data_IF_304820208993
#
_entry.id   IF_304820208993
#
_cell.length_a   1.000
_cell.length_b   1.000
_cell.length_c   1.000
_cell.angle_alpha   90.00
_cell.angle_beta   90.00
_cell.angle_gamma   90.00
#
_symmetry.space_group_name_H-M   'P 1'
#
loop_
_entity.id
_entity.type
_entity.pdbx_description
1 polymer ?
#
# COMPACT_ATOMS: atom_id res chain seq x y z
N UNK A 1 -47.79 -36.39 -51.67
CA UNK A 1 -47.14 -35.14 -51.53
C UNK A 1 -45.71 -34.58 -50.44
N UNK A 2 -45.20 -35.15 -50.42
CA UNK A 2 -44.38 -34.93 -49.45
C UNK A 2 -43.68 -33.58 -48.74
N UNK A 3 -43.96 -33.66 -47.54
CA UNK A 3 -43.25 -32.67 -46.37
C UNK A 3 -42.26 -33.04 -45.35
N UNK A 4 -41.67 -33.29 -45.67
CA UNK A 4 -40.34 -33.32 -44.62
C UNK A 4 -40.07 -32.15 -43.44
N UNK A 5 -40.18 -31.85 -42.20
CA UNK A 5 -40.11 -30.87 -41.76
C UNK A 5 -38.86 -30.76 -41.35
N UNK A 6 -37.65 -30.10 -41.83
CA UNK A 6 -36.28 -30.40 -40.92
C UNK A 6 -36.17 -29.08 -39.95
N UNK A 7 -36.90 -29.40 -38.40
CA UNK A 7 -35.92 -28.35 -37.34
C UNK A 7 -34.90 -29.00 -37.17
N UNK A 8 -33.69 -27.74 -37.76
CA UNK A 8 -32.85 -27.66 -37.17
C UNK A 8 -32.54 -27.07 -35.23
N UNK A 9 -32.02 -27.68 -34.98
CA UNK A 9 -31.71 -27.96 -33.24
C UNK A 9 -30.48 -26.89 -33.76
N UNK A 10 -30.61 -25.45 -33.70
CA UNK A 10 -29.16 -24.18 -33.70
C UNK A 10 -29.07 -24.78 -32.08
N UNK A 11 -27.81 -25.40 -32.20
CA UNK A 11 -27.21 -25.55 -30.47
C UNK A 11 -25.79 -23.97 -30.41
N UNK A 12 -27.18 -23.26 -29.46
CA UNK A 12 -26.33 -22.16 -28.79
C UNK A 12 -24.95 -22.33 -27.47
N UNK A 13 -24.13 -22.76 -28.68
CA UNK A 13 -22.93 -22.73 -27.72
C UNK A 13 -22.56 -21.33 -27.14
N UNK A 14 -23.02 -21.58 -25.44
CA UNK A 14 -23.10 -20.10 -24.62
C UNK A 14 -21.50 -20.35 -24.42
N UNK A 15 -20.88 -19.02 -25.23
CA UNK A 15 -19.46 -18.68 -24.92
C UNK A 15 -19.26 -18.42 -23.73
N UNK A 16 -19.17 -19.03 -22.57
CA UNK A 16 -18.85 -18.98 -21.05
C UNK A 16 -17.28 -18.19 -20.67
N UNK A 17 -17.22 -16.67 -20.61
CA UNK A 17 -15.59 -16.13 -21.02
C UNK A 17 -15.02 -16.88 -19.37
N UNK A 18 -13.75 -17.30 -20.35
CA UNK A 18 -12.56 -17.84 -18.97
C UNK A 18 -12.48 -16.98 -17.99
N UNK A 19 -12.66 -17.97 -16.78
CA UNK A 19 -12.70 -17.31 -15.41
C UNK A 19 -11.33 -16.82 -15.30
N UNK A 20 -11.55 -15.41 -14.61
CA UNK A 20 -10.56 -14.51 -14.69
C UNK A 20 -9.27 -15.26 -13.81
N UNK A 21 -8.04 -15.22 -14.09
CA UNK A 21 -7.29 -15.47 -12.91
C UNK A 21 -7.22 -15.01 -11.99
N UNK A 22 -6.75 -15.68 -10.22
CA UNK A 22 -6.64 -15.03 -9.42
C UNK A 22 -5.61 -14.46 -9.12
N UNK A 23 -4.81 -13.42 -8.86
CA UNK A 23 -3.78 -12.53 -8.42
C UNK A 23 -3.54 -12.00 -6.61
N UNK A 24 -2.67 -12.29 -6.45
CA UNK A 24 -2.44 -11.39 -5.38
C UNK A 24 -1.49 -10.40 -5.24
N UNK A 25 -2.26 -9.25 -4.47
CA UNK A 25 -1.32 -8.11 -4.21
C UNK A 25 -0.52 -8.46 -2.59
N UNK A 26 0.42 -8.28 -2.91
CA UNK A 26 1.73 -8.16 -1.79
C UNK A 26 1.87 -6.83 -1.58
N UNK A 27 1.28 -6.63 -0.11
CA UNK A 27 1.82 -5.40 0.62
C UNK A 27 2.86 -5.74 1.74
N UNK A 28 4.11 -5.16 1.25
CA UNK A 28 5.55 -4.56 1.98
C UNK A 28 5.81 -3.46 2.18
N UNK A 29 5.71 -3.61 3.57
CA UNK A 29 6.28 -1.88 4.09
C UNK A 29 6.27 -2.09 5.61
N UNK A 30 6.04 -0.83 6.45
CA UNK A 30 6.26 -0.55 7.82
C UNK A 30 5.11 -0.22 8.45
N UNK A 31 4.74 0.55 9.48
CA UNK A 31 3.96 0.55 10.50
C UNK A 31 2.34 1.16 9.80
N UNK A 32 2.93 2.31 9.00
CA UNK A 32 1.54 2.72 8.02
C UNK A 32 0.77 2.20 7.15
N UNK A 33 1.03 0.90 7.26
CA UNK A 33 0.44 -0.26 6.13
C UNK A 33 0.04 -1.33 6.75
N UNK A 34 0.74 -1.80 7.84
CA UNK A 34 1.14 -3.03 8.37
C UNK A 34 -0.38 -3.53 8.95
N UNK A 35 -1.10 -4.42 9.25
CA UNK A 35 -2.17 -5.10 10.26
C UNK A 35 -1.97 -4.80 11.42
N UNK A 36 -2.77 -4.44 12.11
CA UNK A 36 -2.95 -3.87 13.91
C UNK A 36 -3.31 -5.30 14.50
N UNK A 37 -2.82 -5.29 15.67
CA UNK A 37 -3.10 -6.18 17.02
C UNK A 37 -4.57 -5.32 17.81
N UNK A 38 -4.88 -6.03 18.13
CA UNK A 38 -6.60 -5.33 18.40
C UNK A 38 -5.90 -4.18 20.10
N UNK A 39 -4.80 -4.82 20.81
CA UNK A 39 -4.43 -4.27 21.80
C UNK A 39 -3.44 -3.05 21.54
N UNK A 40 -3.57 -2.50 19.89
CA UNK A 40 -3.06 -1.30 19.52
C UNK A 40 -4.26 -0.31 18.73
N UNK A 41 -5.63 -1.09 18.69
CA UNK A 41 -6.79 -0.36 18.02
C UNK A 41 -6.58 1.12 19.06
N UNK A 42 -7.67 1.96 18.48
CA UNK A 42 -7.96 2.00 16.70
C UNK A 42 -6.74 2.33 16.49
N UNK A 43 -5.40 2.54 15.77
CA UNK A 43 -4.56 2.60 15.31
C UNK A 43 -4.97 1.04 14.19
N UNK A 44 -4.12 1.97 12.84
CA UNK A 44 -4.59 1.06 11.70
C UNK A 44 -3.37 1.58 10.47
N UNK A 45 -3.31 0.47 10.06
CA UNK A 45 -2.69 0.62 8.59
C UNK A 45 -3.03 0.70 7.38
N UNK A 46 -3.09 1.83 6.27
CA UNK A 46 -3.78 1.83 5.21
C UNK A 46 -3.89 0.03 4.63
N UNK A 47 -2.98 -0.36 4.84
CA UNK A 47 -3.29 -1.92 4.24
C UNK A 47 -4.74 -2.66 4.69
N UNK A 48 -5.29 -2.12 5.59
CA UNK A 48 -6.05 -3.19 6.40
C UNK A 48 -7.45 -2.99 5.69
N UNK A 49 -8.08 -1.28 5.86
CA UNK A 49 -9.24 -1.39 4.56
C UNK A 49 -8.73 -1.53 2.98
N UNK A 50 -7.55 -1.47 2.51
CA UNK A 50 -7.55 -1.93 1.40
C UNK A 50 -8.01 -3.24 0.92
N UNK A 51 -7.55 -4.29 1.97
CA UNK A 51 -8.07 -5.78 1.46
C UNK A 51 -9.56 -5.34 0.99
N UNK A 52 -10.42 -5.01 1.15
CA UNK A 52 -12.14 -4.78 0.76
C UNK A 52 -12.24 -3.99 -0.68
N UNK A 53 -11.28 -3.39 -1.41
CA UNK A 53 -11.55 -2.82 -2.81
C UNK A 53 -11.76 -3.49 -3.71
N UNK A 54 -11.40 -4.99 -3.59
CA UNK A 54 -10.70 -5.98 -4.97
C UNK A 54 -12.57 -6.83 -5.22
N UNK A 55 -12.33 -7.32 -6.45
CA UNK A 55 -13.55 -8.20 -6.28
C UNK A 55 -12.88 -9.66 -6.17
N UNK A 56 -13.70 -10.99 -6.02
CA UNK A 56 -13.32 -12.54 -5.52
C UNK A 56 -11.95 -13.11 -5.96
N UNK A 57 -11.76 -12.22 -7.14
CA UNK A 57 -10.12 -12.54 -8.47
C UNK A 57 -9.20 -11.98 -7.59
N UNK A 58 -8.80 -11.12 -6.54
CA UNK A 58 -7.97 -10.65 -5.81
C UNK A 58 -7.94 -11.09 -4.44
N UNK A 59 -6.36 -10.83 -3.91
CA UNK A 59 -6.38 -11.64 -2.45
C UNK A 59 -5.27 -10.45 -2.11
N UNK A 60 -5.38 -9.92 -1.07
CA UNK A 60 -4.61 -9.03 -0.91
C UNK A 60 -3.77 -9.47 0.47
N UNK A 61 -2.60 -9.60 0.42
CA UNK A 61 -1.54 -10.23 1.27
C UNK A 61 -0.90 -9.48 2.11
N UNK A 62 -0.95 -8.71 3.05
CA UNK A 62 -0.63 -7.41 3.63
C UNK A 62 0.33 -7.91 4.54
N UNK A 63 1.97 -7.89 4.31
CA UNK A 63 2.78 -8.26 4.78
C UNK A 63 3.96 -7.16 6.01
N UNK A 64 3.44 -6.25 5.40
CA UNK A 64 4.30 -4.51 6.44
C UNK A 64 4.12 -5.08 7.46
N UNK A 65 4.99 -4.41 8.52
CA UNK A 65 5.37 -4.51 9.38
C UNK A 65 5.80 -3.45 10.61
N UNK A 66 4.89 -3.37 11.56
CA UNK A 66 5.70 -1.84 12.59
C UNK A 66 7.06 -1.94 12.95
N UNK A 67 7.61 -1.11 12.61
CA UNK A 67 9.55 -1.27 12.75
C UNK A 67 10.12 -1.20 12.15
N UNK A 68 9.69 -1.71 10.56
CA UNK A 68 10.51 -2.36 9.58
C UNK A 68 11.02 -1.10 8.48
N UNK A 69 12.43 -1.69 8.17
CA UNK A 69 12.84 -0.49 6.99
C UNK A 69 13.14 -1.82 5.86
N UNK A 70 13.61 -1.29 4.90
CA UNK A 70 13.94 -1.93 3.87
C UNK A 70 14.86 -3.21 4.15
N UNK A 71 16.31 -2.80 4.88
CA UNK A 71 17.06 -3.69 5.41
C UNK A 71 16.91 -4.40 6.50
N UNK A 72 15.87 -4.10 7.61
CA UNK A 72 15.64 -4.94 8.40
C UNK A 72 14.18 -5.85 8.03
N UNK A 73 13.52 -5.90 7.06
CA UNK A 73 12.42 -6.68 6.46
C UNK A 73 13.29 -7.80 5.64
N UNK A 74 14.06 -7.47 5.21
CA UNK A 74 15.29 -8.57 4.17
C UNK A 74 15.93 -9.81 5.82
N UNK A 75 16.12 -8.94 6.71
CA UNK A 75 17.30 -9.61 7.79
C UNK A 75 16.16 -10.36 8.47
N UNK A 76 15.24 -9.71 8.36
CA UNK A 76 14.12 -11.22 9.62
C UNK A 76 13.44 -12.22 8.60
N UNK A 77 13.98 -12.68 7.51
CA UNK A 77 13.58 -12.97 6.53
C UNK A 77 11.64 -12.88 6.24
N UNK A 78 11.64 -11.58 6.05
CA UNK A 78 10.27 -11.37 6.05
C UNK A 78 9.54 -11.59 4.70
N UNK A 79 11.00 -10.88 3.51
CA UNK A 79 10.73 -11.08 2.38
C UNK A 79 11.12 -12.24 1.35
N UNK A 80 11.99 -13.35 2.04
CA UNK A 80 11.92 -14.44 1.30
C UNK A 80 10.24 -15.15 1.29
N UNK A 81 9.72 -15.23 2.27
CA UNK A 81 8.52 -16.06 2.12
C UNK A 81 7.63 -15.12 1.30
N UNK A 82 7.34 -14.17 1.24
CA UNK A 82 6.92 -13.50 0.13
C UNK A 82 7.14 -13.69 -1.40
N UNK A 83 8.59 -13.86 -1.95
CA UNK A 83 9.37 -13.86 -2.96
C UNK A 83 9.35 -15.77 -3.19
N UNK A 84 8.96 -16.67 -2.28
CA UNK A 84 8.57 -17.95 -2.55
C UNK A 84 7.57 -18.79 -2.86
N UNK A 85 6.03 -17.44 -2.47
CA UNK A 85 5.05 -17.61 -3.02
C UNK A 85 4.44 -16.93 -4.40
N UNK A 86 4.57 -15.69 -4.34
CA UNK A 86 4.45 -15.25 -5.50
C UNK A 86 4.45 -15.90 -7.08
N UNK A 87 3.92 -15.53 -7.24
CA UNK A 87 2.92 -15.97 -9.11
C UNK A 87 3.24 -14.89 -9.74
N UNK A 88 3.48 -15.58 -11.27
CA UNK A 88 3.15 -14.94 -12.56
C UNK A 88 1.51 -13.88 -12.44
N UNK A 89 1.67 -12.62 -12.48
CA UNK A 89 0.90 -11.87 -12.62
C UNK A 89 0.34 -10.89 -11.31
N UNK A 90 0.95 -11.49 -9.86
CA UNK A 90 1.03 -10.83 -9.09
C UNK A 90 1.50 -9.38 -9.12
N UNK A 91 1.26 -8.81 -7.82
CA UNK A 91 1.18 -7.81 -7.98
C UNK A 91 2.35 -7.39 -6.36
N UNK A 92 3.29 -6.60 -6.62
CA UNK A 92 3.96 -6.16 -4.99
C UNK A 92 3.93 -4.76 -4.89
N UNK A 93 3.30 -4.31 -3.80
CA UNK A 93 3.36 -2.87 -3.33
C UNK A 93 4.17 -2.61 -2.24
N UNK A 94 5.41 -1.84 -2.39
CA UNK A 94 6.48 -1.61 -2.02
C UNK A 94 6.39 -0.17 -1.01
N UNK A 95 6.42 0.04 0.39
CA UNK A 95 6.58 1.24 0.93
C UNK A 95 7.44 1.12 1.96
N UNK A 96 8.19 1.87 1.76
CA UNK A 96 9.26 2.28 2.98
C UNK A 96 9.98 3.21 3.35
N UNK A 97 10.76 4.02 4.24
CA UNK A 97 11.26 5.13 4.53
C UNK A 97 11.37 5.78 6.12
N UNK A 98 10.13 5.30 6.44
CA UNK A 98 9.89 6.20 7.96
C UNK A 98 10.69 5.32 9.19
N UNK A 99 11.20 4.11 8.93
CA UNK A 99 12.00 3.72 9.68
C UNK A 99 14.00 3.73 9.18
N UNK A 100 13.47 3.29 7.93
CA UNK A 100 15.00 3.90 7.14
C UNK A 100 15.58 5.07 7.55
N UNK A 101 15.32 6.37 7.50
CA UNK A 101 16.02 7.76 7.55
C UNK A 101 16.07 7.97 9.14
N UNK A 102 15.90 7.31 10.48
CA UNK A 102 16.08 7.15 11.69
C UNK A 102 17.51 6.38 12.01
N UNK A 103 18.46 7.70 11.71
CA UNK A 103 20.00 7.44 12.15
C UNK A 103 20.12 6.33 13.63
N UNK A 104 19.38 6.94 14.47
CA UNK A 104 19.32 6.31 16.15
C UNK A 104 18.62 5.02 16.54
N UNK A 105 17.74 4.49 15.33
CA UNK A 105 16.86 3.24 15.55
C UNK A 105 17.65 2.18 14.93
N UNK A 106 17.63 1.16 15.09
CA UNK A 106 18.39 -0.34 15.05
C UNK A 106 18.05 -0.77 13.22
N UNK A 107 16.41 0.36 13.27
CA UNK A 107 16.40 -0.12 11.56
C UNK A 107 17.22 0.95 10.83
N UNK A 108 17.71 1.69 11.43
CA UNK A 108 18.58 2.75 9.89
C UNK A 108 18.99 1.74 8.90
N UNK A 109 18.92 2.78 7.81
CA UNK A 109 19.20 2.02 6.32
C UNK A 109 19.58 3.15 5.37
N UNK A 110 21.07 3.40 5.42
CA UNK A 110 21.78 4.46 4.62
C UNK A 110 21.32 4.65 2.98
N UNK A 111 21.29 5.94 2.68
CA UNK A 111 20.75 6.45 1.38
C UNK A 111 21.10 5.10 0.19
N UNK A 112 22.46 4.77 -0.11
CA UNK A 112 22.62 3.80 -1.03
C UNK A 112 21.91 2.26 -0.68
N UNK A 113 21.92 2.20 0.91
CA UNK A 113 21.21 0.38 1.63
C UNK A 113 19.79 0.39 0.85
N UNK A 114 19.37 1.46 1.59
CA UNK A 114 18.12 1.54 1.13
C UNK A 114 17.49 1.87 -0.40
N UNK A 115 18.31 2.55 -1.60
CA UNK A 115 18.53 2.17 -2.84
C UNK A 115 18.00 1.15 -3.31
N UNK A 116 19.45 0.06 -2.79
CA UNK A 116 20.03 -1.17 -2.84
C UNK A 116 18.93 -2.08 -3.03
N UNK A 117 18.31 -2.22 -1.99
CA UNK A 117 17.13 -2.64 -1.35
C UNK A 117 15.87 -2.74 -2.16
N UNK A 118 15.66 -1.08 -2.63
CA UNK A 118 14.54 -1.14 -3.22
C UNK A 118 14.67 -1.38 -5.11
N UNK A 119 15.90 -1.76 -5.05
CA UNK A 119 16.09 -2.38 -6.75
C UNK A 119 16.30 -3.76 -6.42
N UNK A 120 16.62 -4.62 -5.31
CA UNK A 120 16.68 -5.82 -4.90
C UNK A 120 14.90 -6.29 -4.83
N UNK A 121 14.08 -5.57 -4.62
CA UNK A 121 13.12 -5.97 -4.52
C UNK A 121 12.26 -6.19 -5.65
N UNK A 122 12.44 -4.81 -6.41
CA UNK A 122 12.07 -5.20 -8.05
C UNK A 122 12.41 -6.16 -8.57
N UNK A 123 13.64 -6.48 -8.82
CA UNK A 123 14.27 -7.60 -9.60
C UNK A 123 14.33 -8.76 -8.92
N UNK A 124 13.77 -9.32 -7.65
CA UNK A 124 13.39 -10.45 -7.02
C UNK A 124 11.76 -10.60 -7.11
N UNK A 125 10.87 -9.49 -6.98
CA UNK A 125 9.70 -9.27 -7.73
C UNK A 125 9.38 -9.65 -9.82
N UNK A 126 10.30 -8.94 -10.11
CA UNK A 126 10.18 -9.53 -11.46
C UNK A 126 10.42 -10.93 -12.08
N UNK A 127 11.72 -11.35 -11.19
CA UNK A 127 12.12 -12.52 -11.08
C UNK A 127 11.24 -14.11 -11.17
N UNK A 128 9.93 -13.69 -10.52
CA UNK A 128 8.53 -14.32 -10.34
C UNK A 128 7.59 -13.61 -11.55
N UNK A 129 7.75 -13.16 -12.84
CA UNK A 129 6.99 -12.31 -13.22
C UNK A 129 5.57 -11.65 -12.84
N UNK A 130 5.74 -10.78 -11.41
CA UNK A 130 4.88 -10.27 -11.01
C UNK A 130 5.37 -9.28 -11.02
N UNK A 131 4.50 -8.28 -11.03
CA UNK A 131 4.55 -6.41 -11.16
C UNK A 131 4.97 -5.84 -9.90
N UNK A 132 5.92 -4.97 -9.86
CA UNK A 132 6.59 -4.10 -8.70
C UNK A 132 5.82 -3.11 -8.89
N UNK A 133 4.95 -2.19 -7.66
CA UNK A 133 4.83 -1.19 -7.85
C UNK A 133 4.99 -0.35 -6.71
N UNK A 134 6.15 0.82 -6.69
CA UNK A 134 7.07 1.53 -6.04
C UNK A 134 5.70 2.48 -4.90
N UNK A 135 5.97 3.09 -3.78
CA UNK A 135 5.20 4.36 -2.79
C UNK A 135 6.31 4.44 -2.43
N UNK A 136 6.62 6.01 -2.36
CA UNK A 136 7.27 7.17 -1.40
C UNK A 136 6.37 6.58 0.49
N UNK A 137 7.04 7.03 1.20
CA UNK A 137 6.76 6.89 2.60
C UNK A 137 5.79 8.11 2.56
N UNK A 138 4.36 7.37 2.89
CA UNK A 138 3.14 8.34 3.15
C UNK A 138 3.76 9.46 4.22
N UNK A 139 3.24 10.65 4.25
CA UNK A 139 4.05 12.03 4.82
C UNK A 139 3.33 11.84 6.33
N UNK A 140 4.24 12.18 7.04
CA UNK A 140 3.56 12.17 8.61
C UNK A 140 2.96 13.90 8.48
N UNK A 141 2.08 13.92 9.63
CA UNK A 141 0.98 15.51 9.77
C UNK A 141 2.33 16.33 10.37
N UNK A 142 2.66 16.89 9.62
CA UNK A 142 3.68 18.15 10.59
C UNK A 142 3.14 19.51 9.81
N UNK A 143 3.43 20.77 10.68
CA UNK A 143 2.84 21.54 10.22
C UNK A 143 3.61 22.78 10.85
N UNK A 144 4.43 23.73 9.94
CA UNK A 144 5.07 24.77 10.20
C UNK A 144 4.05 25.79 11.24
N UNK A 145 4.61 26.85 11.71
CA UNK A 145 3.90 27.82 12.82
C UNK A 145 2.86 29.07 11.86
N UNK A 146 2.73 28.40 10.76
CA UNK A 146 1.57 29.20 10.00
C UNK A 146 0.86 28.06 9.25
N UNK A 147 0.80 27.10 9.95
CA UNK A 147 0.02 25.83 9.11
C UNK A 147 -0.12 25.62 8.08
N UNK A 148 1.44 26.02 7.15
CA UNK A 148 1.52 24.65 5.71
C UNK A 148 1.88 23.77 6.77
N UNK A 149 2.10 22.71 5.41
CA UNK A 149 2.40 21.56 5.54
C UNK A 149 4.02 21.44 4.93
N UNK A 150 4.48 20.55 6.25
CA UNK A 150 6.19 20.53 5.60
C UNK A 150 6.64 18.97 5.96
N UNK A 151 7.75 19.11 4.63
CA UNK A 151 8.05 17.40 4.06
C UNK A 151 8.93 16.85 5.26
N UNK A 152 8.17 15.17 5.86
CA UNK A 152 8.60 14.68 6.84
C UNK A 152 9.88 13.68 6.22
N UNK A 153 10.11 13.49 5.06
CA UNK A 153 10.78 12.43 4.87
C UNK A 153 11.45 12.51 2.69
N UNK A 154 11.58 13.84 2.65
CA UNK A 154 12.32 14.24 1.56
C UNK A 154 13.69 13.78 0.35
N UNK A 155 14.44 13.34 1.25
CA UNK A 155 15.69 12.53 1.13
C UNK A 155 15.02 11.03 0.24
N UNK A 156 14.55 10.46 1.53
CA UNK A 156 14.25 8.84 1.08
C UNK A 156 12.64 8.69 0.38
N UNK A 157 12.19 9.89 0.38
CA UNK A 157 10.81 10.21 -1.00
C UNK A 157 11.61 10.51 -2.09
N UNK A 158 12.38 11.06 -2.16
CA UNK A 158 13.16 11.18 -3.46
C UNK A 158 14.29 10.40 -4.10
N UNK A 159 14.34 9.48 -3.27
CA UNK A 159 15.35 7.79 -3.73
C UNK A 159 14.30 7.13 -4.23
N UNK A 160 13.27 6.91 -3.30
CA UNK A 160 12.17 5.96 -4.48
C UNK A 160 11.74 6.99 -5.20
N UNK A 161 11.40 8.15 -6.16
CA UNK A 161 11.32 8.59 -7.27
C UNK A 161 12.18 8.46 -8.46
N UNK A 162 13.59 8.63 -7.99
CA UNK A 162 14.55 8.00 -8.71
C UNK A 162 14.67 6.36 -9.06
N UNK A 163 14.90 5.95 -7.97
CA UNK A 163 14.21 4.49 -8.52
C UNK A 163 13.34 3.75 -9.08
N UNK A 164 11.89 4.22 -8.75
CA UNK A 164 11.20 4.15 -10.16
C UNK A 164 11.50 4.55 -10.91
N UNK A 165 12.15 5.78 -11.81
CA UNK A 165 11.96 6.76 -13.03
C UNK A 165 13.49 5.46 -13.87
N UNK A 166 14.44 5.47 -12.74
CA UNK A 166 15.45 4.57 -13.07
C UNK A 166 14.81 3.37 -13.52
N UNK A 167 14.02 2.29 -12.70
CA UNK A 167 14.01 1.16 -13.52
C UNK A 167 12.77 0.84 -14.05
N UNK A 168 12.13 2.16 -13.90
CA UNK A 168 10.93 2.12 -15.21
C UNK A 168 9.36 0.80 -13.85
N UNK A 169 9.06 1.32 -13.04
CA UNK A 169 8.35 0.63 -11.80
C UNK A 169 7.35 1.94 -11.76
N UNK A 170 6.34 1.38 -12.15
CA UNK A 170 4.92 2.22 -11.94
C UNK A 170 5.11 3.20 -10.14
N UNK A 171 4.70 4.57 -9.63
CA UNK A 171 5.36 5.09 -8.86
C UNK A 171 3.82 5.46 -8.28
N UNK A 172 3.87 5.42 -7.30
CA UNK A 172 2.05 6.12 -6.19
C UNK A 172 3.28 7.25 -5.05
N UNK A 173 3.01 8.13 -5.60
CA UNK A 173 4.05 9.46 -4.76
C UNK A 173 2.94 9.80 -3.19
N UNK A 174 3.13 8.85 -2.74
CA UNK A 174 2.12 8.92 -1.49
C UNK A 174 2.39 10.19 -0.31
N UNK A 175 4.28 10.69 -0.58
CA UNK A 175 4.08 11.78 0.12
C UNK A 175 3.75 12.76 -0.05
N UNK A 176 3.61 13.03 -1.50
CA UNK A 176 3.04 14.33 -2.09
C UNK A 176 1.39 14.19 -1.85
N UNK A 177 0.79 13.25 -2.27
CA UNK A 177 -0.50 13.05 -2.29
C UNK A 177 -1.18 13.46 -0.56
N UNK A 178 -0.47 12.90 0.37
CA UNK A 178 -0.84 12.68 1.66
C UNK A 178 -0.41 14.54 2.32
N UNK A 179 0.31 14.66 1.88
CA UNK A 179 0.80 16.37 2.57
C UNK A 179 -0.52 17.22 1.38
N UNK A 180 -0.63 17.00 0.22
CA UNK A 180 -1.80 17.83 -0.29
C UNK A 180 -3.16 17.38 0.75
N UNK A 181 -3.66 16.18 0.91
CA UNK A 181 -4.42 15.96 1.89
C UNK A 181 -4.56 16.84 3.07
N UNK A 182 -3.68 16.42 4.03
CA UNK A 182 -3.76 17.06 4.84
C UNK A 182 -3.68 18.80 5.18
N UNK A 183 -2.91 19.31 4.03
CA UNK A 183 -3.17 20.72 4.15
C UNK A 183 -4.04 21.29 3.89
N UNK A 184 -5.00 20.26 2.92
CA UNK A 184 -6.47 20.50 2.45
C UNK A 184 -7.56 20.51 4.04
N UNK A 185 -7.07 19.71 4.68
CA UNK A 185 -7.84 19.61 6.03
C UNK A 185 -7.22 20.50 7.01
N UNK A 186 -6.02 20.86 6.68
CA UNK A 186 -5.55 21.71 8.05
C UNK A 186 -5.27 21.48 8.87
N UNK A 187 -4.52 22.35 9.94
CA UNK A 187 -4.12 21.67 11.36
C UNK A 187 -4.94 21.27 11.82
N UNK A 188 -6.19 21.37 12.27
CA UNK A 188 -7.14 20.52 13.47
C UNK A 188 -7.94 19.85 12.59
N UNK A 189 -8.28 19.92 11.63
CA UNK A 189 -9.58 18.60 11.18
C UNK A 189 -8.86 17.35 10.45
N UNK A 190 -7.04 17.56 10.41
CA UNK A 190 -6.33 16.38 9.81
C UNK A 190 -6.38 16.00 11.12
N UNK A 191 -6.02 16.37 12.51
CA UNK A 191 -5.75 15.46 13.53
C UNK A 191 -6.90 14.07 13.66
N UNK A 192 -7.82 14.51 12.69
CA UNK A 192 -9.00 12.83 12.29
C UNK A 192 -8.98 11.82 11.90
N UNK A 193 -7.81 12.34 10.97
CA UNK A 193 -7.18 11.28 10.43
C UNK A 193 -6.11 9.95 10.85
N UNK A 194 -5.32 10.88 12.14
CA UNK A 194 -4.72 9.96 13.06
C UNK A 194 -5.00 9.24 14.68
N UNK A 195 -4.13 8.66 15.16
CA UNK A 195 -4.74 8.11 16.46
C UNK A 195 -4.06 9.21 17.36
N UNK A 196 -4.92 10.19 17.27
CA UNK A 196 -4.99 11.29 17.99
C UNK A 196 -6.95 10.66 18.81
N UNK A 197 -6.40 10.99 20.78
CA UNK A 197 -7.47 10.75 21.83
C UNK A 197 -6.87 11.16 22.80
N UNK A 198 -7.98 11.86 23.41
CA UNK A 198 -8.07 12.54 24.83
C UNK A 198 -7.88 11.19 25.83
N UNK A 199 -7.53 11.71 26.71
CA UNK A 199 -7.87 10.55 27.88
C UNK A 199 -9.02 10.12 28.22
N UNK A 200 -9.19 8.44 28.47
CA UNK A 200 -10.65 7.76 28.73
C UNK A 200 -10.98 8.05 27.94
N UNK A 201 -10.84 7.97 26.18
CA UNK A 201 -11.87 7.84 25.09
C UNK A 201 -11.17 6.21 24.51
N UNK A 202 -10.61 5.81 25.18
CA UNK A 202 -10.17 4.26 24.32
C UNK A 202 -8.98 3.41 25.46
N UNK A 203 -9.94 2.39 25.98
CA UNK A 203 -8.76 1.40 26.98
C UNK A 203 -7.74 0.93 26.55
N UNK A 204 -6.96 1.08 25.54
CA UNK A 204 -6.10 0.80 24.90
C UNK A 204 -5.08 1.88 24.93
N UNK A 205 -5.68 3.74 25.63
CA UNK A 205 -5.00 4.48 25.40
C UNK A 205 -5.65 5.30 26.84
N UNK A 206 -5.37 5.01 27.70
CA UNK A 206 -5.91 5.06 28.88
C UNK A 206 -5.86 7.13 29.56
N UNK A 207 -4.02 6.96 29.02
CA UNK A 207 -3.79 8.46 29.34
C UNK A 207 -4.08 9.37 27.85
N UNK A 208 -4.74 8.87 26.65
CA UNK A 208 -4.75 9.54 25.80
C UNK A 208 -3.39 9.27 24.84
N UNK A 209 -2.98 9.63 23.40
CA UNK A 209 -2.71 10.05 22.41
C UNK A 209 -2.28 10.36 21.58
N UNK A 210 -1.33 11.26 21.09
CA UNK A 210 -1.30 12.05 20.04
C UNK A 210 0.26 11.62 18.97
N UNK A 211 -0.19 11.18 17.96
CA UNK A 211 0.53 10.69 16.73
C UNK A 211 0.04 11.04 15.52
N UNK A 212 1.16 12.10 15.29
CA UNK A 212 1.10 12.17 13.91
C UNK A 212 1.75 11.42 12.73
N UNK A 213 1.88 9.92 13.05
CA UNK A 213 2.22 9.29 12.16
C UNK A 213 1.50 8.08 11.93
N UNK A 214 0.80 7.41 12.82
CA UNK A 214 0.06 6.63 12.46
C UNK A 214 -1.29 6.70 12.82
N UNK A 215 -2.21 6.22 11.50
CA UNK A 215 -3.87 6.47 11.06
C UNK A 215 -4.45 5.79 12.16
N UNK A 216 -6.00 6.22 12.05
CA UNK A 216 -6.93 5.70 12.80
C UNK A 216 -7.62 5.09 11.43
N UNK A 217 -8.57 4.07 11.38
CA UNK A 217 -9.42 3.61 10.67
C UNK A 217 -9.90 4.75 9.77
N UNK A 218 -10.22 5.73 9.74
CA UNK A 218 -10.87 6.76 8.59
C UNK A 218 -9.26 7.08 8.07
N UNK A 219 -8.16 7.87 8.57
CA UNK A 219 -7.35 7.90 8.02
C UNK A 219 -6.44 6.70 7.10
N UNK A 220 -6.70 5.48 8.09
CA UNK A 220 -5.70 4.50 7.28
C UNK A 220 -6.82 4.36 5.89
N UNK A 221 -8.45 4.60 5.98
CA UNK A 221 -9.23 4.11 4.47
C UNK A 221 -9.11 5.41 3.78
N UNK A 222 -8.60 6.54 3.90
CA UNK A 222 -8.68 7.48 2.79
C UNK A 222 -7.56 7.25 2.38
N UNK A 223 -6.30 7.13 3.02
CA UNK A 223 -5.03 6.80 2.31
C UNK A 223 -5.13 5.71 1.11
N UNK A 224 -5.72 4.23 1.74
CA UNK A 224 -5.95 3.46 0.52
C UNK A 224 -7.06 3.55 0.13
N UNK A 225 -7.91 4.79 0.36
CA UNK A 225 -8.38 5.10 -1.55
C UNK A 225 -7.59 6.21 -2.32
N UNK A 226 -6.75 6.48 -1.86
CA UNK A 226 -6.12 7.76 -2.48
C UNK A 226 -5.12 6.52 -3.61
N UNK A 227 -4.61 5.43 -2.82
CA UNK A 227 -3.94 4.08 -3.14
C UNK A 227 -4.39 3.62 -4.69
N UNK A 228 -6.02 3.29 -4.31
CA UNK A 228 -6.94 2.96 -5.30
C UNK A 228 -6.78 3.79 -6.38
N UNK A 229 -7.12 5.63 -5.97
CA UNK A 229 -7.27 6.00 -7.45
C UNK A 229 -6.26 5.91 -8.06
N UNK A 230 -4.73 6.04 -7.51
CA UNK A 230 -3.75 5.65 -8.36
C UNK A 230 -3.31 4.42 -9.13
N UNK A 231 -3.84 3.74 -8.60
CA UNK A 231 -4.08 2.41 -10.04
C UNK A 231 -4.92 2.42 -11.12
N UNK A 232 -5.93 2.95 -10.66
CA UNK A 232 -6.46 3.55 -12.33
C UNK A 232 -5.58 4.66 -12.70
N UNK A 233 -5.23 5.67 -12.40
CA UNK A 233 -4.35 6.32 -13.05
C UNK A 233 -3.46 5.94 -13.58
N UNK A 234 -2.29 4.88 -13.36
CA UNK A 234 -1.41 4.37 -13.77
C UNK A 234 -1.73 3.44 -14.96
N UNK A 235 -3.14 3.11 -15.43
CA UNK A 235 -3.62 2.24 -15.66
C UNK A 235 -3.30 0.38 -15.30
N UNK A 236 -2.77 0.56 -14.29
CA UNK A 236 -3.03 -1.12 -13.77
C UNK A 236 -3.60 -1.92 -13.99
N UNK A 237 -3.57 -2.74 -14.58
CA UNK A 237 -4.32 -4.17 -15.30
C UNK A 237 -5.26 -4.09 -13.57
N UNK A 238 -4.74 -4.42 -12.32
CA UNK A 238 -5.39 -4.33 -11.36
C UNK A 238 -6.64 -3.51 -11.09
N UNK A 239 -6.87 -2.46 -11.81
CA UNK A 239 -8.07 -1.07 -11.77
C UNK A 239 -9.25 -2.45 -12.16
N UNK A 240 -9.05 -2.84 -13.24
CA UNK A 240 -10.04 -3.71 -13.89
C UNK A 240 -10.89 -4.88 -12.87
N UNK A 241 -10.19 -5.31 -11.86
CA UNK A 241 -10.64 -5.70 -10.38
C UNK A 241 -10.95 -4.82 -9.28
N UNK A 242 -11.41 -3.86 -9.39
CA UNK A 242 -11.69 -3.00 -8.23
C UNK A 242 -13.36 -3.24 -8.36
N UNK A 243 -13.86 -3.30 -7.25
CA UNK A 243 -15.23 -3.94 -7.01
C UNK A 243 -16.26 -2.16 -7.50
N UNK A 244 -17.19 -2.15 -8.10
CA UNK A 244 -18.10 -1.29 -8.70
C UNK A 244 -19.11 -0.99 -7.88
#
# INVERSE_FOLDING_TARGET
>A
MNRILFIGSMILAAFALPPKKKITVWLIGDSTMSNKAERTYPENGWGMPFVYFFDSTVTVDNRAQNGRSTRTFMEENRWAPVVANMQEGDYVFIQFGHNDEVKTKKSYTTEDQFRANLVKYIADTRSKKASPVLLTPVARRNFDSTGHIVGTHDVYAQIVRDVAKENNVPLIDLDKEAQALFQQWGVDRSKLLFNHLAPDEHPNYPKGKEDNTHFNELGARIIAQIVLKNIRSLHLVLAERIRK
#
